data_IF_096819077891
#
_entry.id   IF_096819077891
#
_cell.length_a   1.000
_cell.length_b   1.000
_cell.length_c   1.000
_cell.angle_alpha   90.00
_cell.angle_beta   90.00
_cell.angle_gamma   90.00
#
_symmetry.space_group_name_H-M   'P 1'
#
loop_
_entity.id
_entity.type
_entity.pdbx_description
1 polymer ?
#
# COMPACT_ATOMS: atom_id res chain seq x y z
N UNK A 1 63.06 -2.92 -11.45
CA UNK A 1 62.27 -3.70 -11.05
C UNK A 1 60.93 -4.03 -11.39
N UNK A 2 60.13 -4.32 -12.10
CA UNK A 2 58.77 -4.29 -12.40
C UNK A 2 58.11 -5.60 -11.77
N UNK A 3 57.51 -5.18 -10.97
CA UNK A 3 56.54 -6.45 -9.97
C UNK A 3 55.30 -6.34 -11.36
N UNK A 4 55.29 -7.99 -11.87
CA UNK A 4 54.13 -8.48 -12.22
C UNK A 4 52.72 -8.67 -11.42
N UNK A 5 51.67 -7.98 -11.13
CA UNK A 5 50.91 -8.43 -10.84
C UNK A 5 49.67 -9.50 -11.72
N UNK A 6 49.96 -10.40 -11.62
CA UNK A 6 49.14 -11.57 -12.23
C UNK A 6 47.78 -11.35 -11.64
N UNK A 7 46.61 -11.77 -12.75
CA UNK A 7 45.25 -11.49 -11.89
C UNK A 7 44.77 -12.62 -11.80
N UNK A 8 44.26 -13.04 -10.28
CA UNK A 8 43.20 -14.03 -9.80
C UNK A 8 41.73 -13.98 -10.36
N UNK A 9 41.86 -15.04 -11.63
CA UNK A 9 40.38 -15.27 -12.36
C UNK A 9 39.74 -16.51 -10.93
N UNK A 10 38.79 -16.13 -10.49
CA UNK A 10 38.07 -16.42 -9.29
C UNK A 10 36.92 -17.04 -10.25
N UNK A 11 36.60 -18.00 -10.53
CA UNK A 11 35.17 -18.63 -11.08
C UNK A 11 33.95 -18.91 -9.72
N UNK A 12 33.61 -18.23 -10.35
CA UNK A 12 32.24 -17.79 -9.18
C UNK A 12 31.16 -19.71 -10.02
N UNK A 13 31.40 -20.59 -9.27
CA UNK A 13 30.60 -21.68 -9.42
C UNK A 13 28.86 -20.80 -8.96
N UNK A 14 27.85 -20.90 -10.00
CA UNK A 14 26.60 -20.28 -9.84
C UNK A 14 26.25 -21.61 -9.67
N UNK A 15 26.26 -22.21 -8.60
CA UNK A 15 25.44 -23.33 -8.10
C UNK A 15 23.68 -22.81 -8.32
N UNK A 16 23.17 -23.28 -9.09
CA UNK A 16 21.43 -23.10 -9.29
C UNK A 16 20.89 -24.23 -8.41
N UNK A 17 20.41 -23.76 -7.35
CA UNK A 17 19.21 -24.46 -6.56
C UNK A 17 17.68 -24.54 -8.12
N UNK A 18 18.10 -25.13 -8.34
CA UNK A 18 16.55 -26.17 -9.22
C UNK A 18 15.83 -26.45 -8.39
N UNK A 19 15.22 -25.40 -7.34
CA UNK A 19 13.69 -26.04 -6.84
C UNK A 19 12.94 -26.47 -7.83
N UNK A 20 12.61 -27.79 -7.88
CA UNK A 20 11.46 -28.55 -8.54
C UNK A 20 10.09 -27.79 -7.63
N UNK A 21 9.71 -26.68 -8.00
CA UNK A 21 8.22 -26.33 -7.29
C UNK A 21 7.63 -27.29 -8.51
N UNK A 22 7.15 -28.24 -7.57
CA UNK A 22 5.84 -29.08 -7.54
C UNK A 22 4.37 -28.01 -7.95
N UNK A 23 4.64 -27.25 -8.64
CA UNK A 23 3.08 -26.65 -9.24
C UNK A 23 2.26 -27.94 -9.61
N UNK A 24 0.82 -27.41 -8.42
CA UNK A 24 0.17 -28.60 -8.48
C UNK A 24 -0.21 -28.43 -10.10
N UNK A 25 0.05 -29.32 -10.71
CA UNK A 25 -0.37 -29.78 -12.25
C UNK A 25 -2.35 -29.21 -12.22
N UNK A 26 -2.37 -28.63 -13.42
CA UNK A 26 -4.06 -28.24 -13.93
C UNK A 26 -4.91 -29.23 -14.42
N UNK A 27 -3.77 -30.36 -14.82
CA UNK A 27 -4.50 -31.07 -15.50
C UNK A 27 -5.71 -32.32 -14.55
N UNK A 28 -6.41 -32.42 -15.44
CA UNK A 28 -7.96 -33.09 -15.24
C UNK A 28 -7.22 -33.90 -14.38
N UNK A 29 -6.98 -34.68 -13.25
CA UNK A 29 -7.11 -35.47 -12.59
C UNK A 29 -8.12 -36.81 -13.33
N UNK A 30 -7.18 -37.84 -13.34
CA UNK A 30 -8.36 -39.22 -13.96
C UNK A 30 -9.75 -39.00 -12.72
N UNK A 31 -9.49 -39.35 -11.82
CA UNK A 31 -11.01 -39.04 -11.01
C UNK A 31 -12.19 -37.87 -11.26
N UNK A 32 -11.74 -36.70 -11.48
CA UNK A 32 -12.12 -35.85 -12.29
C UNK A 32 -12.96 -36.21 -13.53
N UNK A 33 -12.36 -36.53 -14.60
CA UNK A 33 -12.35 -36.91 -15.91
C UNK A 33 -13.49 -38.30 -15.56
N UNK A 34 -13.63 -39.03 -14.48
CA UNK A 34 -14.42 -39.64 -13.85
C UNK A 34 -16.12 -39.82 -14.04
N UNK A 35 -16.11 -38.51 -13.18
CA UNK A 35 -17.38 -37.91 -12.93
C UNK A 35 -17.96 -37.66 -14.16
N UNK A 36 -18.03 -38.43 -14.95
CA UNK A 36 -19.31 -38.00 -15.74
C UNK A 36 -20.83 -37.47 -14.96
N UNK A 37 -21.08 -36.31 -15.35
CA UNK A 37 -22.41 -36.23 -14.80
C UNK A 37 -23.45 -37.09 -14.65
N UNK A 38 -23.54 -37.30 -13.55
CA UNK A 38 -24.89 -38.22 -13.92
C UNK A 38 -26.04 -37.27 -13.60
N UNK A 39 -26.79 -37.10 -14.75
CA UNK A 39 -27.66 -36.25 -14.64
C UNK A 39 -29.03 -36.40 -13.99
N UNK A 40 -28.60 -37.47 -12.59
CA UNK A 40 -29.50 -37.92 -11.78
C UNK A 40 -29.02 -37.19 -10.41
N UNK A 41 -28.41 -36.27 -10.22
CA UNK A 41 -27.80 -36.12 -8.76
C UNK A 41 -28.92 -34.93 -8.96
N UNK A 42 -30.20 -35.15 -7.62
CA UNK A 42 -31.30 -34.46 -7.37
C UNK A 42 -31.07 -33.27 -7.44
N UNK A 43 -31.72 -31.79 -7.60
CA UNK A 43 -30.81 -30.47 -7.39
C UNK A 43 -30.52 -30.74 -5.82
N UNK A 44 -29.77 -30.24 -5.68
CA UNK A 44 -29.07 -30.14 -4.16
C UNK A 44 -29.92 -28.61 -4.01
N UNK A 45 -30.67 -29.12 -2.41
CA UNK A 45 -31.47 -27.76 -2.02
C UNK A 45 -30.50 -26.70 -1.84
N UNK A 46 -30.88 -25.83 -2.58
CA UNK A 46 -30.51 -23.95 -2.55
C UNK A 46 -30.77 -23.95 -1.17
N UNK A 47 -29.59 -24.37 -0.24
CA UNK A 47 -29.80 -23.55 1.32
C UNK A 47 -29.60 -22.03 0.87
N UNK A 48 -30.35 -21.28 1.68
CA UNK A 48 -31.33 -20.31 1.32
C UNK A 48 -30.15 -19.59 1.69
N UNK A 49 -28.75 -18.31 0.88
CA UNK A 49 -27.82 -17.77 1.74
C UNK A 49 -28.74 -16.92 2.58
N UNK A 50 -28.17 -17.44 3.78
CA UNK A 50 -28.70 -16.43 4.90
C UNK A 50 -28.11 -15.39 4.87
N UNK A 51 -28.54 -13.96 3.81
CA UNK A 51 -27.64 -12.84 3.96
C UNK A 51 -27.79 -12.23 5.62
N UNK A 52 -26.07 -12.15 5.95
CA UNK A 52 -26.19 -12.27 7.41
C UNK A 52 -26.65 -10.86 7.91
N UNK A 53 -27.70 -10.59 8.64
CA UNK A 53 -28.50 -9.12 8.53
C UNK A 53 -26.77 -8.21 9.26
N UNK A 54 -26.72 -7.39 8.24
CA UNK A 54 -25.93 -5.80 8.42
C UNK A 54 -25.81 -5.61 9.24
N UNK A 55 -25.26 -5.34 10.69
CA UNK A 55 -25.20 -4.78 11.77
C UNK A 55 -24.77 -2.92 11.30
N UNK A 56 -25.80 -1.90 11.67
CA UNK A 56 -25.49 -0.70 11.70
C UNK A 56 -23.98 -0.50 12.10
N UNK A 57 -23.19 0.36 11.95
CA UNK A 57 -21.99 0.98 12.86
C UNK A 57 -22.80 1.54 14.19
N UNK A 58 -22.09 1.66 15.39
CA UNK A 58 -22.04 2.11 16.28
C UNK A 58 -22.00 3.59 15.77
N UNK A 59 -22.68 4.40 17.02
CA UNK A 59 -22.35 6.21 16.76
C UNK A 59 -21.37 6.60 16.96
N UNK A 60 -20.51 5.77 18.33
CA UNK A 60 -19.27 6.34 18.93
C UNK A 60 -18.40 5.81 17.65
N UNK A 61 -18.54 4.35 17.27
CA UNK A 61 -17.61 4.37 15.98
C UNK A 61 -17.79 5.02 14.76
N UNK A 62 -18.84 5.68 14.67
CA UNK A 62 -19.00 6.38 13.36
C UNK A 62 -18.46 8.00 13.37
N UNK A 63 -18.37 8.69 14.87
CA UNK A 63 -18.05 9.92 14.98
C UNK A 63 -16.50 9.74 15.26
N UNK A 64 -15.82 8.59 15.47
CA UNK A 64 -14.36 8.27 15.52
C UNK A 64 -13.64 8.09 14.21
N UNK A 65 -14.42 7.59 13.35
CA UNK A 65 -14.11 7.62 11.85
C UNK A 65 -14.28 9.09 11.30
N UNK A 66 -15.43 9.60 11.29
CA UNK A 66 -15.29 10.96 10.98
C UNK A 66 -14.70 11.81 11.27
N UNK A 67 -14.09 12.07 12.52
CA UNK A 67 -12.97 12.62 13.20
C UNK A 67 -11.70 12.33 12.28
N UNK A 68 -11.33 11.35 12.16
CA UNK A 68 -10.25 10.97 11.38
C UNK A 68 -10.01 11.52 9.40
N UNK A 69 -11.63 11.54 9.21
CA UNK A 69 -11.82 12.09 7.61
C UNK A 69 -11.73 13.24 7.80
N UNK A 70 -11.89 14.21 8.82
CA UNK A 70 -12.50 15.71 8.82
C UNK A 70 -10.39 15.93 9.43
N UNK A 71 -9.58 15.31 9.88
CA UNK A 71 -8.35 15.30 9.97
C UNK A 71 -7.60 14.80 9.33
N UNK A 72 -7.99 13.75 8.22
CA UNK A 72 -7.21 13.69 6.70
C UNK A 72 -8.05 14.97 5.79
N UNK A 73 -8.71 15.42 6.17
CA UNK A 73 -9.50 16.73 4.59
C UNK A 73 -8.67 17.76 5.24
N UNK A 74 -8.32 17.82 6.27
CA UNK A 74 -7.67 19.46 6.87
C UNK A 74 -5.93 19.49 6.55
N UNK A 75 -5.73 18.18 6.14
CA UNK A 75 -4.19 18.19 5.66
C UNK A 75 -3.98 18.93 4.00
N UNK A 76 -4.78 18.50 3.41
CA UNK A 76 -5.09 18.85 1.62
C UNK A 76 -4.56 20.33 1.62
N UNK A 77 -4.82 21.09 2.62
CA UNK A 77 -5.03 22.65 1.85
C UNK A 77 -3.34 22.86 2.51
N UNK A 78 -2.72 22.81 3.91
CA UNK A 78 -0.97 22.76 4.18
C UNK A 78 -0.32 21.91 3.01
N UNK A 79 -0.70 20.56 2.88
CA UNK A 79 -0.05 19.63 1.32
C UNK A 79 -0.07 20.74 0.15
N UNK A 80 -0.90 21.21 -0.29
CA UNK A 80 -0.96 22.07 -1.55
C UNK A 80 -0.69 22.97 -1.67
N UNK A 81 -0.36 23.95 -0.11
CA UNK A 81 0.83 25.17 -0.18
C UNK A 81 1.88 24.28 -0.39
N UNK A 82 2.17 23.52 0.00
CA UNK A 82 4.22 23.06 0.01
C UNK A 82 4.43 22.19 -1.01
N UNK A 83 3.79 21.54 -1.78
CA UNK A 83 3.84 21.40 -3.23
C UNK A 83 4.69 21.78 -3.92
N UNK A 84 4.56 23.16 -4.13
CA UNK A 84 5.15 23.86 -5.57
C UNK A 84 6.59 24.38 -5.07
N UNK A 85 6.35 24.76 -3.61
CA UNK A 85 7.94 25.02 -2.90
C UNK A 85 8.99 23.71 -3.34
N UNK A 86 8.44 22.45 -2.91
CA UNK A 86 9.25 21.33 -2.92
C UNK A 86 9.82 21.39 -4.35
N UNK A 87 8.49 21.11 -5.39
CA UNK A 87 8.67 20.68 -6.64
C UNK A 87 9.71 21.90 -7.41
N UNK A 88 9.47 23.04 -7.06
CA UNK A 88 10.85 24.42 -7.40
C UNK A 88 12.37 23.63 -7.00
N UNK A 89 12.86 23.66 -5.83
CA UNK A 89 13.22 22.81 -4.90
C UNK A 89 14.16 21.81 -6.03
N UNK A 90 12.90 20.96 -5.91
CA UNK A 90 13.84 19.85 -6.44
C UNK A 90 14.22 19.73 -7.94
N UNK A 91 13.33 20.69 -8.66
CA UNK A 91 14.15 21.02 -10.31
C UNK A 91 15.49 21.77 -10.31
N UNK A 92 15.56 22.80 -9.28
CA UNK A 92 16.80 23.34 -9.03
C UNK A 92 17.88 22.72 -8.81
N UNK A 93 17.68 21.85 -8.14
CA UNK A 93 18.69 20.44 -7.39
C UNK A 93 18.71 19.43 -8.90
N UNK A 94 17.89 19.93 -10.07
CA UNK A 94 18.52 19.16 -11.55
C UNK A 94 19.76 19.19 -11.94
N UNK A 95 20.68 17.82 -11.96
CA UNK A 95 22.10 17.94 -12.18
C UNK A 95 23.03 18.20 -10.94
N UNK A 96 22.76 18.92 -9.71
CA UNK A 96 23.60 19.21 -8.63
C UNK A 96 24.05 18.16 -7.99
N UNK A 97 25.41 17.86 -7.72
CA UNK A 97 26.13 17.20 -6.93
C UNK A 97 25.39 17.02 -5.67
N UNK A 98 25.32 15.46 -5.32
CA UNK A 98 24.59 15.24 -3.87
C UNK A 98 25.47 16.17 -2.99
N UNK A 99 24.78 16.46 -1.98
CA UNK A 99 25.45 17.38 -0.70
C UNK A 99 25.67 18.63 -1.07
N UNK A 100 25.47 19.21 -2.28
CA UNK A 100 25.54 20.65 -2.66
C UNK A 100 24.06 21.30 -2.08
N UNK A 101 24.62 22.59 -1.67
CA UNK A 101 23.66 23.22 -1.47
C UNK A 101 22.21 23.30 -1.78
N UNK A 102 21.64 23.45 -3.47
CA UNK A 102 20.89 22.99 -3.91
C UNK A 102 20.77 21.61 -3.66
N UNK A 103 20.93 20.51 -3.48
CA UNK A 103 20.42 19.34 -3.20
C UNK A 103 19.69 18.89 -2.01
N UNK A 104 20.59 19.83 -0.48
CA UNK A 104 20.28 19.89 0.34
C UNK A 104 19.03 21.14 0.52
N UNK A 105 19.02 21.75 0.15
CA UNK A 105 17.67 22.66 -0.19
C UNK A 105 16.08 21.68 -0.27
N UNK A 106 16.81 21.05 -1.61
CA UNK A 106 15.02 20.50 -2.06
C UNK A 106 15.04 19.09 -1.43
N UNK A 107 15.94 18.64 -0.03
CA UNK A 107 15.67 17.25 0.75
C UNK A 107 14.93 18.28 1.86
N UNK A 108 15.21 19.16 2.38
CA UNK A 108 14.53 19.87 3.18
C UNK A 108 13.30 20.03 2.81
N UNK A 109 13.38 20.79 1.74
CA UNK A 109 11.56 21.29 0.60
C UNK A 109 10.66 20.12 0.96
N UNK A 110 11.20 18.82 0.35
CA UNK A 110 10.56 17.55 0.16
C UNK A 110 10.18 16.99 1.63
N UNK A 111 11.35 17.02 2.76
CA UNK A 111 10.92 16.91 3.99
C UNK A 111 9.95 17.45 4.76
N UNK A 112 10.01 18.80 4.27
CA UNK A 112 8.51 19.64 4.82
C UNK A 112 7.12 19.22 4.34
N UNK A 113 7.13 18.98 3.09
CA UNK A 113 6.18 18.40 2.26
C UNK A 113 5.79 17.27 3.26
N UNK A 114 6.75 16.31 3.40
CA UNK A 114 6.00 14.88 3.73
C UNK A 114 5.29 14.80 5.39
N UNK A 115 6.22 16.58 6.50
CA UNK A 115 5.41 16.69 7.67
C UNK A 115 4.58 16.70 6.84
N UNK A 116 3.44 17.79 6.59
CA UNK A 116 2.40 18.13 6.15
C UNK A 116 1.02 16.96 5.75
N UNK A 117 1.36 15.70 5.39
CA UNK A 117 0.48 14.67 5.26
C UNK A 117 0.64 13.74 6.48
N UNK A 118 1.40 14.44 8.26
CA UNK A 118 1.19 13.62 8.74
C UNK A 118 -0.27 13.57 9.66
N UNK A 119 -1.04 14.63 9.70
CA UNK A 119 -2.11 14.48 9.96
C UNK A 119 -3.18 13.05 8.60
N UNK A 120 -3.26 13.05 7.67
CA UNK A 120 -3.40 11.90 6.89
C UNK A 120 -2.88 10.65 7.48
N UNK A 121 -1.41 10.55 7.35
CA UNK A 121 -0.94 9.33 7.78
C UNK A 121 -1.93 8.86 9.11
N UNK A 122 -2.13 9.46 10.50
CA UNK A 122 -2.59 9.53 11.39
C UNK A 122 -3.96 9.02 11.06
N UNK A 123 -4.42 9.64 10.87
CA UNK A 123 -6.10 9.29 10.16
C UNK A 123 -6.00 7.81 10.21
N UNK A 124 -5.17 8.12 8.79
CA UNK A 124 -5.35 6.16 8.02
C UNK A 124 -5.31 4.99 9.29
N UNK A 125 -3.97 5.40 10.37
CA UNK A 125 -3.67 4.58 11.30
C UNK A 125 -4.71 4.38 11.91
N UNK A 126 -5.89 5.69 12.54
CA UNK A 126 -6.90 5.06 13.20
C UNK A 126 -7.90 4.99 12.98
N UNK A 127 -8.53 4.83 11.13
CA UNK A 127 -9.03 3.93 10.61
C UNK A 127 -9.05 2.50 10.97
N UNK A 128 -7.67 2.15 10.77
CA UNK A 128 -7.14 1.08 10.58
C UNK A 128 -7.40 0.29 11.90
N UNK A 129 -6.61 0.83 12.98
CA UNK A 129 -7.23 0.50 14.28
C UNK A 129 -8.60 0.00 14.82
N UNK A 130 -9.58 1.70 14.74
CA UNK A 130 -10.69 1.14 14.62
C UNK A 130 -11.21 -0.10 14.18
N UNK A 131 -11.01 -0.79 12.99
CA UNK A 131 -11.32 -1.98 12.48
C UNK A 131 -10.34 -3.19 12.98
N UNK A 132 -9.51 -2.86 13.85
CA UNK A 132 -9.14 -3.94 14.33
C UNK A 132 -9.26 -3.98 15.80
N UNK A 133 -9.97 -3.19 16.13
CA UNK A 133 -10.76 -3.27 17.26
C UNK A 133 -11.97 -3.95 17.37
N UNK A 134 -12.87 -3.49 16.25
CA UNK A 134 -14.12 -4.18 15.57
C UNK A 134 -14.17 -5.86 15.39
N UNK A 135 -13.17 -6.26 14.81
CA UNK A 135 -13.14 -7.37 14.31
C UNK A 135 -12.06 -8.47 15.69
N UNK A 136 -11.64 -7.96 16.48
CA UNK A 136 -10.90 -8.42 17.77
C UNK A 136 -11.98 -8.33 18.55
N UNK A 137 -12.91 -7.77 18.47
CA UNK A 137 -13.95 -7.70 19.54
C UNK A 137 -15.37 -8.51 19.15
N UNK A 138 -14.91 -9.47 18.03
CA UNK A 138 -16.13 -10.11 17.32
C UNK A 138 -17.30 -9.30 16.76
N UNK A 139 -17.57 -8.42 16.60
CA UNK A 139 -18.56 -7.57 16.06
C UNK A 139 -18.92 -7.80 14.94
N UNK A 140 -20.08 -8.22 15.02
CA UNK A 140 -20.41 -8.27 13.65
C UNK A 140 -21.02 -6.75 13.26
N UNK A 141 -20.40 -6.09 12.13
CA UNK A 141 -21.07 -5.03 11.48
C UNK A 141 -21.03 -4.66 10.47
N UNK A 142 -21.53 -3.61 9.33
CA UNK A 142 -21.56 -3.10 7.91
C UNK A 142 -20.51 -3.16 7.31
N UNK A 143 -19.26 -4.24 7.26
CA UNK A 143 -18.09 -3.50 6.48
C UNK A 143 -17.87 -2.74 5.28
N UNK A 144 -19.15 -3.07 4.60
CA UNK A 144 -19.28 -2.07 3.31
C UNK A 144 -19.45 -0.72 3.70
N UNK A 145 -20.08 0.16 4.33
CA UNK A 145 -19.86 0.77 4.99
C UNK A 145 -18.84 1.44 5.40
N UNK A 146 -18.44 0.67 6.35
CA UNK A 146 -16.96 1.11 6.97
C UNK A 146 -16.11 0.68 5.59
N UNK A 147 -15.99 0.49 4.80
CA UNK A 147 -15.20 0.28 3.82
C UNK A 147 -14.90 1.69 2.99
N UNK A 148 -16.78 1.67 2.80
CA UNK A 148 -16.46 3.57 2.21
C UNK A 148 -16.00 4.91 2.62
N UNK A 149 -16.28 4.63 4.06
CA UNK A 149 -15.63 5.45 5.15
C UNK A 149 -14.07 5.44 4.59
N UNK A 150 -13.47 4.12 5.38
CA UNK A 150 -11.90 4.37 4.70
C UNK A 150 -10.91 5.03 3.95
N UNK A 151 -11.82 4.11 2.65
CA UNK A 151 -11.59 4.49 1.49
C UNK A 151 -11.19 6.43 1.28
N UNK A 152 -11.83 7.08 2.07
CA UNK A 152 -12.25 8.61 2.01
C UNK A 152 -10.65 9.26 2.18
N UNK A 153 -10.23 8.33 3.34
CA UNK A 153 -8.84 8.48 4.34
C UNK A 153 -7.90 8.00 3.67
N UNK A 154 -7.98 6.99 2.96
CA UNK A 154 -6.84 6.03 2.35
C UNK A 154 -6.75 6.75 0.99
N UNK A 155 -7.71 7.41 -0.12
CA UNK A 155 -7.58 7.93 -0.93
C UNK A 155 -6.47 9.28 -0.45
N UNK A 156 -7.08 10.08 0.28
CA UNK A 156 -6.37 11.41 0.76
C UNK A 156 -4.71 11.02 0.96
N UNK A 157 -4.48 10.07 1.80
CA UNK A 157 -2.77 9.62 2.23
C UNK A 157 -2.25 8.92 0.89
N UNK A 158 -3.03 8.13 0.26
CA UNK A 158 -2.48 7.65 -1.25
C UNK A 158 -1.92 8.88 -2.42
N UNK A 159 -2.88 9.96 -2.27
CA UNK A 159 -1.98 10.40 -3.41
C UNK A 159 -1.42 11.75 -2.98
N UNK A 160 -1.44 12.12 -1.81
CA UNK A 160 -0.24 12.67 -0.52
C UNK A 160 1.18 12.18 -1.09
N UNK A 161 0.96 10.77 -0.63
CA UNK A 161 1.95 10.03 -0.35
C UNK A 161 2.77 9.19 -1.84
N UNK A 162 1.68 9.49 -2.73
CA UNK A 162 2.42 9.27 -4.39
C UNK A 162 3.16 10.74 -4.82
N UNK A 163 2.85 11.73 -4.34
CA UNK A 163 3.33 12.69 -4.91
C UNK A 163 4.86 13.26 -4.40
N UNK A 164 4.66 12.73 -2.82
CA UNK A 164 6.07 12.89 -2.10
C UNK A 164 7.14 11.89 -2.84
N UNK A 165 6.91 10.68 -2.97
CA UNK A 165 7.36 9.73 -3.76
C UNK A 165 7.81 10.16 -5.33
N UNK A 166 6.97 10.56 -6.39
CA UNK A 166 7.18 11.12 -7.44
C UNK A 166 8.69 12.53 -7.05
N UNK A 167 8.73 13.02 -6.32
CA UNK A 167 9.77 14.28 -5.99
C UNK A 167 10.84 13.60 -5.34
N UNK A 168 11.14 12.35 -4.43
CA UNK A 168 12.03 11.71 -4.04
C UNK A 168 12.66 10.67 -4.97
N UNK A 169 11.95 10.29 -5.51
CA UNK A 169 12.55 9.47 -7.29
C UNK A 169 13.16 10.42 -8.13
N UNK A 170 13.06 11.66 -8.20
CA UNK A 170 13.99 12.77 -8.64
C UNK A 170 14.84 13.18 -8.38
N UNK A 171 14.93 12.94 -6.99
CA UNK A 171 16.21 13.36 -6.38
C UNK A 171 17.01 12.57 -6.26
N UNK A 172 16.81 10.97 -6.67
CA UNK A 172 17.45 9.93 -6.24
C UNK A 172 17.72 9.37 -7.74
N UNK A 173 17.25 9.91 -8.75
CA UNK A 173 17.46 9.47 -9.93
C UNK A 173 18.72 9.89 -10.45
N UNK A 174 19.68 10.41 -9.76
CA UNK A 174 20.94 10.75 -10.38
C UNK A 174 22.52 10.93 -9.63
#
# INVERSE_FOLDING_TARGET
MPFRLAPLLLPILIAGCASSINSPSLAIRPSEAAATIDAARPAAAVTPIVVAERVPLDVATIARVETSIRAAQASIAPFVKAVEPARAAVANAAGAAVSSEAWVAAQVAVSRLERTREASANALAEVDNIRRELIAGGKNFDRDAFAAMQDIVAAIDSDQRAQVSALLSRLKSR
#
